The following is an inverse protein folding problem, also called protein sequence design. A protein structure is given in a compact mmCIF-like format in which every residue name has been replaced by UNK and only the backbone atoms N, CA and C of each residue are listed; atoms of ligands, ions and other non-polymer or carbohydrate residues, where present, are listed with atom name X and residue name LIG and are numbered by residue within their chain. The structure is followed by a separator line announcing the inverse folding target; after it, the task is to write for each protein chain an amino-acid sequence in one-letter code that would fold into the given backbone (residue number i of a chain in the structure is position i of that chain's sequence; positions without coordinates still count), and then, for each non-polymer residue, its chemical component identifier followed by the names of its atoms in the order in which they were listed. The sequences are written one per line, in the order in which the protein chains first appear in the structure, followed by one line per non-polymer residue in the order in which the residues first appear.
data_IF_790684738279
#
_entry.id   IF_790684738279
#
_cell.length_a   1.000
_cell.length_b   1.000
_cell.length_c   1.000
_cell.angle_alpha   90.00
_cell.angle_beta   90.00
_cell.angle_gamma   90.00
#
_symmetry.space_group_name_H-M   'P 1'
#
loop_
_entity.id
_entity.type
_entity.pdbx_description
1 polymer ?
#
# COMPACT_ATOMS: atom_id res chain seq x y z
N UNK A 1 10.16 -4.62 40.36
CA UNK A 1 11.70 -4.08 40.90
C UNK A 1 11.38 -4.30 42.60
N UNK A 2 11.98 -5.20 43.33
CA UNK A 2 11.59 -4.56 44.87
C UNK A 2 13.51 -4.74 45.41
N UNK A 3 13.28 -3.12 46.16
CA UNK A 3 14.25 -2.10 46.57
C UNK A 3 14.35 -2.76 48.18
N UNK A 4 15.66 -2.82 48.63
CA UNK A 4 15.54 -3.08 50.14
C UNK A 4 15.70 -1.58 50.90
N UNK A 5 14.72 -1.66 52.01
CA UNK A 5 15.14 -0.38 52.15
C UNK A 5 15.78 -0.34 53.86
N UNK A 6 16.48 -1.33 54.07
CA UNK A 6 17.52 -1.80 55.07
C UNK A 6 18.78 -1.26 54.42
N UNK A 7 19.29 -0.90 53.57
CA UNK A 7 20.30 -0.46 52.48
C UNK A 7 19.76 0.91 52.57
N UNK A 8 18.83 1.49 52.21
CA UNK A 8 18.69 2.93 51.87
C UNK A 8 18.72 3.61 53.62
N UNK A 9 18.21 2.91 54.29
CA UNK A 9 18.51 2.72 55.94
C UNK A 9 19.55 3.29 56.37
N UNK A 10 20.89 2.64 55.89
CA UNK A 10 22.22 3.04 56.23
C UNK A 10 23.00 3.65 55.32
N UNK A 11 22.08 4.57 54.44
CA UNK A 11 23.05 6.00 53.52
C UNK A 11 22.50 7.52 54.35
N UNK A 12 23.51 8.43 54.50
CA UNK A 12 23.43 9.55 54.77
C UNK A 12 21.94 10.29 54.03
N UNK A 13 21.11 10.92 54.98
CA UNK A 13 20.16 11.58 54.50
C UNK A 13 20.17 12.10 52.93
N UNK A 14 20.97 12.94 52.30
CA UNK A 14 21.72 13.23 51.49
C UNK A 14 22.24 12.32 50.34
N UNK A 15 22.43 11.42 50.42
CA UNK A 15 22.44 9.84 49.68
C UNK A 15 21.38 9.26 48.97
N UNK A 16 21.06 8.99 50.50
CA UNK A 16 19.07 8.56 50.03
C UNK A 16 18.33 9.14 49.53
N UNK A 17 18.21 10.73 49.66
CA UNK A 17 17.67 11.32 48.89
C UNK A 17 17.93 11.21 46.96
N UNK A 18 19.37 11.36 46.81
CA UNK A 18 19.80 11.35 45.87
C UNK A 18 19.64 9.77 44.94
N UNK A 19 19.53 8.84 45.84
CA UNK A 19 19.33 7.38 45.58
C UNK A 19 17.39 7.18 44.96
N UNK A 20 16.90 8.07 45.64
CA UNK A 20 15.23 8.08 45.71
C UNK A 20 15.00 8.59 44.52
N UNK A 21 15.69 9.75 44.08
CA UNK A 21 15.12 10.23 42.68
C UNK A 21 15.99 9.10 41.92
N UNK A 22 16.53 8.97 41.65
CA UNK A 22 17.39 7.73 40.69
C UNK A 22 16.51 6.87 40.23
N UNK A 23 16.31 6.31 41.36
CA UNK A 23 15.24 5.45 41.26
C UNK A 23 13.29 5.32 40.32
N UNK A 24 13.24 7.15 41.11
CA UNK A 24 11.82 7.23 40.82
C UNK A 24 11.92 8.12 39.09
N UNK A 25 13.46 8.49 38.48
CA UNK A 25 13.66 8.62 37.01
C UNK A 25 13.36 7.13 36.68
N UNK A 26 14.39 6.16 36.73
CA UNK A 26 14.19 4.79 36.67
C UNK A 26 12.91 4.19 36.39
N UNK A 27 11.80 4.34 37.16
CA UNK A 27 10.60 4.01 37.09
C UNK A 27 9.56 4.69 36.13
N UNK A 28 9.91 6.16 36.13
CA UNK A 28 9.40 6.67 34.82
C UNK A 28 9.87 6.42 33.32
N UNK A 29 11.12 6.41 33.13
CA UNK A 29 11.94 6.10 31.73
C UNK A 29 10.68 4.66 31.78
N UNK A 30 11.21 3.07 32.87
CA UNK A 30 10.41 2.43 32.35
C UNK A 30 8.69 2.34 32.06
N UNK A 31 7.97 2.91 32.58
CA UNK A 31 6.62 3.59 32.17
C UNK A 31 6.38 4.05 30.70
N UNK A 32 7.30 4.86 30.74
CA UNK A 32 7.68 5.61 29.13
C UNK A 32 7.69 4.05 28.11
N UNK A 33 8.78 3.77 28.35
CA UNK A 33 9.38 2.18 27.45
C UNK A 33 7.86 1.12 27.32
N UNK A 34 7.11 1.46 28.73
CA UNK A 34 6.08 0.12 28.34
C UNK A 34 4.71 0.71 27.67
N UNK A 35 4.72 2.19 27.94
CA UNK A 35 3.61 2.72 26.84
C UNK A 35 3.89 2.70 25.58
N UNK A 36 4.92 2.98 25.19
CA UNK A 36 5.78 2.53 23.85
C UNK A 36 5.40 1.38 23.10
N UNK A 37 5.45 0.56 23.71
CA UNK A 37 5.64 -0.37 23.56
C UNK A 37 4.20 -1.16 23.57
N UNK A 38 2.88 -0.67 24.49
CA UNK A 38 1.27 -0.95 24.48
C UNK A 38 1.24 -0.12 23.16
N UNK A 39 1.74 0.52 22.72
CA UNK A 39 1.58 1.53 21.95
C UNK A 39 1.84 0.81 20.46
N UNK A 40 3.51 0.32 20.35
CA UNK A 40 3.49 -0.55 19.16
C UNK A 40 2.46 -1.68 18.60
N UNK A 41 2.11 -2.24 19.95
CA UNK A 41 1.42 -3.95 19.88
C UNK A 41 -0.15 -2.98 19.53
N UNK A 42 -1.07 -2.06 19.68
CA UNK A 42 -1.39 -1.67 19.35
C UNK A 42 -2.40 -1.16 17.97
N UNK A 43 -1.19 -0.64 17.49
CA UNK A 43 -0.78 -0.29 16.20
C UNK A 43 -0.73 -1.70 15.16
N UNK A 44 0.30 -2.65 15.53
CA UNK A 44 0.24 -4.03 14.79
C UNK A 44 -1.13 -4.56 14.90
N UNK A 45 -1.81 -4.12 16.46
CA UNK A 45 -3.03 -5.43 15.84
C UNK A 45 -4.34 -4.41 15.10
N UNK A 46 -4.21 -3.29 15.09
CA UNK A 46 -4.83 -2.75 14.02
C UNK A 46 -5.00 -3.09 12.56
N UNK A 47 -3.40 -2.95 12.55
CA UNK A 47 -3.00 -3.24 10.91
C UNK A 47 -3.53 -4.82 10.47
N UNK A 48 -3.20 -5.70 11.72
CA UNK A 48 -3.68 -7.36 11.18
C UNK A 48 -5.65 -7.40 11.24
N UNK A 49 -6.30 -6.50 12.01
CA UNK A 49 -7.57 -6.54 11.78
C UNK A 49 -7.93 -5.80 10.05
N UNK A 50 -7.33 -4.62 9.74
CA UNK A 50 -8.00 -4.28 8.75
C UNK A 50 -7.55 -5.64 7.63
N UNK A 51 -6.30 -6.16 7.59
CA UNK A 51 -6.07 -7.43 6.44
C UNK A 51 -7.35 -8.04 6.76
N UNK A 52 -7.48 -8.56 7.97
CA UNK A 52 -8.22 -9.88 7.77
C UNK A 52 -9.66 -9.47 7.52
N UNK A 53 -10.48 -8.21 7.58
CA UNK A 53 -11.33 -7.67 6.72
C UNK A 53 -11.59 -7.51 5.44
N UNK A 54 -10.09 -7.22 4.82
CA UNK A 54 -10.28 -7.59 3.31
C UNK A 54 -9.86 -9.14 2.73
N UNK A 55 -9.71 -9.61 3.60
CA UNK A 55 -9.39 -10.94 3.10
C UNK A 55 -10.62 -11.90 3.02
N UNK A 56 -11.39 -11.43 3.77
CA UNK A 56 -13.05 -11.46 4.13
C UNK A 56 -13.73 -11.25 2.84
N UNK A 57 -13.30 -9.78 2.20
CA UNK A 57 -14.47 -9.30 1.70
C UNK A 57 -14.34 -10.01 0.12
N UNK A 58 -12.56 -10.13 -0.30
CA UNK A 58 -12.10 -11.22 -1.40
C UNK A 58 -12.33 -12.42 -1.77
N UNK A 59 -12.46 -13.13 -0.75
CA UNK A 59 -12.79 -14.75 -0.85
C UNK A 59 -14.30 -14.63 -1.81
N UNK A 60 -14.10 -15.39 -2.51
CA UNK A 60 -15.10 -15.97 -3.52
C UNK A 60 -16.01 -16.27 -3.54
N UNK A 61 -17.21 -16.42 -2.72
CA UNK A 61 -18.02 -17.29 -2.75
C UNK A 61 -18.73 -19.03 -3.43
N UNK A 62 -18.36 -19.55 -2.92
CA UNK A 62 -18.21 -20.87 -3.64
C UNK A 62 -19.99 -20.70 -4.45
N UNK A 63 -19.92 -20.77 -5.67
CA UNK A 63 -21.92 -21.20 -5.74
C UNK A 63 -21.33 -22.62 -6.83
N UNK A 64 -22.13 -22.86 -5.89
CA UNK A 64 -22.81 -24.46 -6.68
C UNK A 64 -23.57 -24.56 -8.22
N UNK A 65 -22.11 -25.12 -9.04
CA UNK A 65 -22.57 -25.04 -10.44
C UNK A 65 -23.57 -26.21 -10.64
N UNK A 66 -25.01 -25.94 -11.27
CA UNK A 66 -26.00 -26.92 -11.57
C UNK A 66 -25.75 -27.71 -12.73
N UNK A 67 -24.54 -28.39 -13.18
CA UNK A 67 -23.98 -29.41 -14.37
C UNK A 67 -25.47 -30.13 -15.20
N UNK A 68 -26.16 -30.00 -14.95
CA UNK A 68 -27.51 -30.47 -15.36
C UNK A 68 -27.76 -29.52 -16.76
N UNK A 69 -27.83 -27.94 -16.35
CA UNK A 69 -27.91 -27.08 -17.26
C UNK A 69 -27.25 -26.64 -18.29
N UNK A 70 -26.26 -27.97 -18.21
CA UNK A 70 -24.76 -27.52 -19.33
C UNK A 70 -25.20 -28.58 -20.55
N UNK A 71 -25.70 -29.06 -20.46
CA UNK A 71 -25.86 -30.56 -21.24
C UNK A 71 -27.39 -30.56 -22.30
N UNK A 72 -28.39 -29.61 -21.53
CA UNK A 72 -29.61 -29.92 -21.77
C UNK A 72 -29.52 -28.28 -23.05
N UNK A 73 -28.84 -27.60 -23.23
CA UNK A 73 -28.53 -26.55 -24.07
C UNK A 73 -27.85 -27.03 -25.36
N UNK A 74 -27.19 -27.97 -25.46
CA UNK A 74 -26.31 -28.32 -26.79
C UNK A 74 -26.72 -29.16 -27.98
N UNK A 75 -28.01 -29.55 -28.17
CA UNK A 75 -29.04 -29.70 -29.45
C UNK A 75 -29.21 -28.90 -30.06
N UNK A 76 -29.53 -27.30 -29.80
CA UNK A 76 -30.10 -26.24 -30.17
C UNK A 76 -28.68 -25.33 -31.00
N UNK A 77 -27.58 -25.25 -30.59
CA UNK A 77 -26.80 -24.33 -30.67
C UNK A 77 -25.81 -24.95 -32.01
N UNK A 78 -25.99 -26.15 -32.46
CA UNK A 78 -25.29 -26.16 -33.59
C UNK A 78 -24.80 -25.27 -34.74
N UNK A 79 -26.26 -24.92 -34.83
CA UNK A 79 -26.31 -24.41 -36.55
C UNK A 79 -26.38 -22.57 -36.61
N UNK A 80 -25.98 -22.03 -35.33
CA UNK A 80 -25.82 -20.68 -36.29
C UNK A 80 -23.91 -20.27 -35.39
N UNK A 81 -23.32 -19.99 -36.32
CA UNK A 81 -21.65 -19.16 -35.74
C UNK A 81 -22.78 -17.72 -35.39
N UNK A 82 -22.11 -18.32 -33.75
CA UNK A 82 -22.38 -16.85 -33.20
C UNK A 82 -21.21 -16.12 -33.43
N UNK A 83 -21.09 -15.14 -34.09
CA UNK A 83 -19.93 -14.05 -33.98
C UNK A 83 -20.25 -13.53 -32.34
N UNK A 84 -19.06 -13.96 -31.37
CA UNK A 84 -18.77 -13.46 -30.26
C UNK A 84 -18.61 -11.66 -30.59
N UNK A 85 -19.68 -10.92 -30.50
CA UNK A 85 -19.01 -9.65 -30.13
C UNK A 85 -18.44 -9.82 -28.82
N UNK A 86 -17.08 -9.85 -29.18
CA UNK A 86 -15.91 -9.33 -27.75
C UNK A 86 -16.92 -7.76 -27.84
N UNK A 87 -16.71 -7.63 -26.22
CA UNK A 87 -17.21 -6.65 -25.47
C UNK A 87 -15.74 -5.59 -25.51
N UNK A 88 -16.22 -5.12 -26.74
CA UNK A 88 -14.82 -4.04 -26.87
C UNK A 88 -14.47 -3.38 -25.97
N UNK A 89 -13.42 -3.37 -24.70
CA UNK A 89 -13.44 -2.91 -23.26
C UNK A 89 -13.52 -1.18 -23.77
N UNK A 90 -14.76 -0.63 -22.74
CA UNK A 90 -14.77 0.32 -23.08
C UNK A 90 -13.64 1.46 -22.49
N UNK A 91 -13.15 2.41 -22.97
CA UNK A 91 -12.25 3.49 -23.41
C UNK A 91 -11.78 3.56 -22.16
N UNK A 92 -12.46 4.04 -21.34
CA UNK A 92 -12.47 4.58 -19.52
C UNK A 92 -11.97 3.30 -18.85
N UNK A 93 -12.11 2.13 -19.21
CA UNK A 93 -11.63 0.88 -18.23
C UNK A 93 -10.24 0.74 -18.87
N UNK A 94 -9.71 0.68 -20.14
CA UNK A 94 -8.55 0.76 -20.81
C UNK A 94 -7.29 1.63 -20.29
N UNK A 95 -7.89 3.00 -20.21
CA UNK A 95 -7.02 4.10 -19.34
C UNK A 95 -7.12 3.86 -18.06
N UNK A 96 -8.10 3.08 -17.19
CA UNK A 96 -8.09 2.94 -15.98
C UNK A 96 -6.73 1.80 -15.67
N UNK A 97 -6.91 0.81 -16.43
CA UNK A 97 -5.99 -0.27 -16.23
C UNK A 97 -4.56 -0.32 -16.92
N UNK A 98 -4.30 0.92 -17.55
CA UNK A 98 -2.93 1.46 -18.08
C UNK A 98 -1.83 2.43 -17.11
N UNK A 99 -3.24 3.07 -16.26
CA UNK A 99 -2.80 4.36 -15.38
C UNK A 99 -1.85 3.25 -13.86
N UNK A 100 -3.21 2.32 -14.40
CA UNK A 100 -2.84 1.48 -12.75
C UNK A 100 -1.33 0.52 -12.41
N UNK A 101 -1.42 0.07 -14.04
CA UNK A 101 0.23 -0.19 -14.43
C UNK A 101 0.87 0.74 -14.25
N UNK A 102 0.87 1.88 -15.36
CA UNK A 102 1.85 3.14 -14.56
C UNK A 102 2.49 3.14 -13.49
N UNK A 103 1.21 3.48 -12.79
CA UNK A 103 1.33 4.01 -11.11
C UNK A 103 2.22 3.07 -10.21
N UNK A 104 1.94 1.50 -10.67
CA UNK A 104 2.67 0.30 -10.35
C UNK A 104 3.99 0.37 -10.37
N UNK A 105 4.72 0.75 -11.75
CA UNK A 105 6.08 0.49 -12.09
C UNK A 105 6.56 1.28 -11.82
N UNK A 106 6.31 2.59 -11.86
CA UNK A 106 6.66 4.38 -11.08
C UNK A 106 7.14 3.38 -9.67
N UNK A 107 6.11 2.88 -9.00
CA UNK A 107 6.34 3.05 -7.47
C UNK A 107 6.98 2.06 -7.15
N UNK A 108 7.41 1.18 -7.95
CA UNK A 108 8.28 -0.27 -7.70
C UNK A 108 9.64 0.47 -7.89
N UNK A 109 10.17 1.38 -9.14
CA UNK A 109 11.22 2.43 -8.81
C UNK A 109 11.54 3.12 -7.57
N UNK A 110 10.51 3.82 -7.18
CA UNK A 110 10.83 4.21 -5.95
C UNK A 110 11.19 3.50 -4.82
N UNK A 111 10.50 2.32 -4.69
CA UNK A 111 10.72 1.16 -3.82
C UNK A 111 12.09 0.69 -3.47
N UNK A 112 12.76 0.39 -4.75
CA UNK A 112 13.95 -0.23 -5.43
C UNK A 112 15.12 0.66 -4.87
N UNK A 113 14.87 1.66 -4.53
CA UNK A 113 15.97 2.71 -4.03
C UNK A 113 16.71 3.71 -5.04
N UNK A 114 16.21 4.19 -5.53
CA UNK A 114 16.73 5.50 -6.61
C UNK A 114 17.81 6.31 -6.47
N UNK A 115 19.27 5.47 -6.76
CA UNK A 115 20.15 6.69 -6.32
C UNK A 115 20.38 7.17 -7.86
N UNK A 116 21.35 8.52 -7.48
CA UNK A 116 21.75 8.73 -8.79
C UNK A 116 22.66 8.27 -9.86
N UNK A 117 22.16 8.50 -11.51
CA UNK A 117 22.93 7.45 -12.22
C UNK A 117 22.34 6.14 -12.71
N UNK A 118 21.25 5.56 -11.18
CA UNK A 118 21.13 4.19 -11.04
C UNK A 118 19.61 3.28 -12.16
N UNK A 119 19.25 4.53 -13.04
CA UNK A 119 18.25 4.14 -14.27
C UNK A 119 18.81 3.90 -15.57
N UNK A 120 18.50 2.65 -15.98
CA UNK A 120 19.10 2.05 -17.03
C UNK A 120 18.23 2.96 -18.14
N UNK A 121 18.76 2.73 -19.34
CA UNK A 121 18.54 3.50 -20.64
C UNK A 121 17.39 2.96 -20.98
N UNK A 122 16.70 1.75 -20.40
CA UNK A 122 15.84 1.40 -20.89
C UNK A 122 14.20 1.90 -19.96
N UNK A 123 14.89 2.03 -18.72
CA UNK A 123 13.98 2.50 -17.46
C UNK A 123 13.61 4.06 -17.52
N UNK A 124 14.71 4.29 -18.48
CA UNK A 124 14.75 6.22 -18.88
C UNK A 124 13.56 6.08 -19.84
N UNK A 125 13.82 5.20 -20.61
CA UNK A 125 12.07 5.52 -22.18
C UNK A 125 11.25 5.00 -21.86
N UNK A 126 10.93 3.98 -20.81
CA UNK A 126 9.70 3.83 -19.92
C UNK A 126 9.15 4.69 -19.28
N UNK A 127 9.80 5.35 -18.46
CA UNK A 127 9.67 6.91 -17.64
C UNK A 127 9.09 7.95 -18.41
N UNK A 128 9.83 8.27 -20.03
CA UNK A 128 9.41 9.14 -20.76
C UNK A 128 7.63 8.37 -21.66
N UNK A 129 7.79 7.47 -22.12
CA UNK A 129 6.33 6.69 -22.66
C UNK A 129 5.59 6.90 -21.42
N UNK A 130 5.66 6.96 -19.84
CA UNK A 130 4.85 6.95 -18.80
C UNK A 130 4.41 8.41 -18.96
N UNK A 131 4.96 8.89 -18.89
CA UNK A 131 5.00 10.89 -19.09
C UNK A 131 4.09 10.62 -20.45
N UNK A 132 4.51 10.84 -21.42
CA UNK A 132 3.62 11.00 -22.52
C UNK A 132 2.37 11.04 -22.50
N UNK A 133 2.17 8.68 -21.85
CA UNK A 133 0.30 8.77 -21.80
C UNK A 133 0.20 9.63 -20.87
N UNK A 134 0.35 10.05 -19.73
CA UNK A 134 -0.36 10.50 -18.49
C UNK A 134 -0.73 11.99 -19.28
N UNK A 135 0.55 12.58 -19.96
CA UNK A 135 -0.20 13.92 -20.66
C UNK A 135 -0.95 13.84 -21.19
N UNK A 136 -1.25 12.34 -22.69
CA UNK A 136 -2.77 12.18 -23.49
C UNK A 136 -3.72 11.85 -22.44
N UNK A 137 -3.48 11.45 -21.61
CA UNK A 137 -4.74 11.12 -20.81
C UNK A 137 -5.29 11.93 -20.12
N UNK A 138 -4.56 12.84 -19.53
CA UNK A 138 -5.02 14.48 -19.13
C UNK A 138 -5.65 15.31 -19.69
N UNK A 139 -5.24 15.37 -21.07
CA UNK A 139 -5.89 15.77 -22.51
C UNK A 139 -7.13 15.36 -23.31
N UNK A 140 -7.10 14.01 -22.92
CA UNK A 140 -8.47 13.54 -23.28
C UNK A 140 -9.59 13.00 -22.46
N UNK A 141 -9.31 12.99 -20.62
CA UNK A 141 -9.83 12.85 -19.65
C UNK A 141 -10.36 14.42 -19.29
N UNK A 142 -11.85 14.65 -19.66
CA UNK A 142 -12.61 15.77 -18.80
C UNK A 142 -13.96 14.70 -18.34
N UNK A 143 -13.13 13.18 -18.13
CA UNK A 143 -13.97 12.17 -17.41
C UNK A 143 -14.34 12.28 -16.20
N UNK A 144 -16.04 12.42 -15.75
CA UNK A 144 -15.85 12.42 -14.08
C UNK A 144 -16.13 11.61 -13.53
N UNK A 145 -15.14 10.18 -14.12
CA UNK A 145 -14.79 9.35 -13.19
C UNK A 145 -14.05 9.63 -12.26
N UNK A 146 -14.32 10.06 -10.62
CA UNK A 146 -13.43 10.25 -10.08
C UNK A 146 -11.78 9.39 -10.28
N UNK A 147 -12.06 8.22 -9.96
CA UNK A 147 -11.38 6.78 -10.01
C UNK A 147 -9.86 7.12 -10.64
N UNK A 148 -10.30 7.85 -11.63
CA UNK A 148 -9.01 7.60 -13.08
C UNK A 148 -8.62 9.28 -12.55
N UNK A 149 -9.14 10.31 -12.12
CA UNK A 149 -8.17 11.53 -11.82
C UNK A 149 -7.64 11.20 -10.51
N UNK A 150 -7.92 10.59 -9.54
CA UNK A 150 -6.79 10.13 -8.58
C UNK A 150 -5.88 9.50 -9.07
N UNK A 151 -5.85 8.02 -9.68
CA UNK A 151 -5.27 7.62 -10.12
C UNK A 151 -4.12 8.37 -11.28
N UNK A 152 -4.79 9.64 -11.99
CA UNK A 152 -3.77 10.08 -12.57
C UNK A 152 -3.18 11.27 -11.65
N UNK A 153 -3.03 11.67 -10.40
CA UNK A 153 -2.74 12.23 -9.60
C UNK A 153 -2.14 11.81 -9.09
N UNK A 154 -2.31 10.02 -8.60
CA UNK A 154 -0.91 9.68 -8.20
C UNK A 154 0.21 9.47 -8.66
N UNK A 155 -0.20 9.11 -10.14
CA UNK A 155 1.23 8.46 -11.19
C UNK A 155 1.90 9.61 -11.04
N UNK A 156 0.98 10.90 -11.28
CA UNK A 156 1.95 12.45 -11.67
C UNK A 156 2.85 12.70 -10.01
N UNK A 157 2.57 12.32 -9.26
CA UNK A 157 3.36 12.73 -7.99
C UNK A 157 4.64 11.46 -8.03
N UNK A 158 4.03 10.43 -8.76
CA UNK A 158 5.20 9.05 -8.22
C UNK A 158 6.09 9.20 -9.47
N UNK A 159 5.57 10.16 -10.72
CA UNK A 159 6.61 10.45 -11.85
C UNK A 159 7.56 11.24 -11.49
N UNK A 160 6.91 12.43 -10.77
CA UNK A 160 7.84 13.61 -10.37
C UNK A 160 8.99 13.24 -9.31
N UNK A 161 8.59 12.31 -8.62
CA UNK A 161 9.18 11.54 -7.89
C UNK A 161 10.66 11.20 -7.67
N UNK A 162 10.43 9.95 -9.15
CA UNK A 162 11.36 9.14 -9.89
C UNK A 162 12.32 10.21 -10.01
N UNK A 163 11.66 11.29 -11.52
CA UNK A 163 12.34 12.02 -12.37
C UNK A 163 13.42 13.12 -11.17
N UNK A 164 12.89 13.23 -9.79
CA UNK A 164 13.79 14.15 -9.15
C UNK A 164 15.14 13.04 -8.31
N UNK A 165 14.33 12.21 -8.06
CA UNK A 165 15.94 11.13 -7.37
C UNK A 165 16.75 10.99 -8.39
N UNK A 166 16.19 10.70 -9.66
CA UNK A 166 16.88 10.25 -10.42
C UNK A 166 17.79 11.29 -11.40
N UNK A 167 17.55 12.32 -11.10
CA UNK A 167 18.29 13.72 -11.48
C UNK A 167 17.81 13.75 -12.99
N UNK A 168 16.57 13.23 -13.73
CA UNK A 168 15.72 13.65 -14.99
C UNK A 168 14.97 14.79 -15.15
N UNK A 169 15.73 15.86 -14.52
CA UNK A 169 14.69 17.21 -14.37
C UNK A 169 15.57 17.95 -15.37
#
# INVERSE_FOLDING_TARGET
MSFDKDELAKLSPEQRLKRLKELEQKLEEERRKDATEIGVLIKKSMEELKTDQLAERVAPRPSEVDITRLFSEEERAVREPRRRKEDEPSVPYVAQEQLASDYTSLKKLLDYGLSPGSISREQRQEIEAIRDRLDTISYRSKSSAEQINILLSASREALHKVRRYSQLE
#
